data_IF_081957159583
#
_entry.id   IF_081957159583
#
_cell.length_a   1.000
_cell.length_b   1.000
_cell.length_c   1.000
_cell.angle_alpha   90.00
_cell.angle_beta   90.00
_cell.angle_gamma   90.00
#
_symmetry.space_group_name_H-M   'P 1'
#
loop_
_entity.id
_entity.type
_entity.pdbx_description
1 polymer ?
#
# COMPACT_ATOMS: atom_id res chain seq x y z
N UNK A 1 16.20 12.50 10.51
CA UNK A 1 15.59 12.86 9.34
C UNK A 1 14.00 11.70 9.02
N UNK A 2 13.12 12.25 8.83
CA UNK A 2 12.17 11.67 8.81
C UNK A 2 11.58 11.84 7.32
N UNK A 3 11.04 10.88 6.64
CA UNK A 3 10.71 10.82 4.98
C UNK A 3 8.89 10.59 5.86
N UNK A 4 8.05 11.47 4.85
CA UNK A 4 6.72 11.10 4.92
C UNK A 4 6.30 10.02 3.80
N UNK A 5 6.21 9.23 3.63
CA UNK A 5 5.54 8.23 2.60
C UNK A 5 4.40 7.71 2.44
N UNK A 6 3.55 8.75 3.04
CA UNK A 6 2.18 8.83 3.21
C UNK A 6 1.12 9.59 1.80
N UNK A 7 0.55 8.90 1.17
CA UNK A 7 -0.43 10.01 0.20
C UNK A 7 -0.95 10.14 0.77
N UNK A 8 -1.10 11.97 0.49
CA UNK A 8 -2.41 12.93 1.03
C UNK A 8 -3.65 12.47 0.97
N UNK A 9 -4.59 12.30 2.07
CA UNK A 9 -5.96 12.18 1.67
C UNK A 9 -6.25 13.88 1.17
N UNK A 10 -7.45 13.27 0.45
CA UNK A 10 -8.09 14.70 0.19
C UNK A 10 -9.12 14.28 -1.01
N UNK A 11 -10.12 14.98 -1.21
CA UNK A 11 -11.15 14.69 -1.90
C UNK A 11 -10.30 14.59 -3.70
N UNK A 12 -10.95 14.08 -4.10
CA UNK A 12 -10.44 13.74 -5.80
C UNK A 12 -9.39 12.95 -5.79
N UNK A 13 -8.49 12.58 -4.91
CA UNK A 13 -7.60 11.69 -4.94
C UNK A 13 -7.85 10.11 -5.55
N UNK A 14 -6.66 9.89 -6.17
CA UNK A 14 -7.02 8.40 -7.00
C UNK A 14 -7.67 7.54 -6.01
N UNK A 15 -8.36 6.71 -6.61
CA UNK A 15 -8.44 5.28 -5.61
C UNK A 15 -8.30 3.96 -6.67
N UNK A 16 -8.80 2.89 -5.84
CA UNK A 16 -8.51 1.90 -6.76
C UNK A 16 -9.58 1.63 -7.84
N UNK A 17 -10.23 1.37 -8.79
CA UNK A 17 -11.17 1.34 -9.70
C UNK A 17 -12.18 0.41 -8.96
N UNK A 18 -13.33 1.34 -8.70
CA UNK A 18 -14.43 0.67 -8.20
C UNK A 18 -14.33 0.86 -6.51
N UNK A 19 -13.71 1.19 -6.13
CA UNK A 19 -13.48 1.72 -4.66
C UNK A 19 -14.65 2.37 -4.23
N UNK A 20 -14.64 3.01 -3.05
CA UNK A 20 -15.22 4.49 -2.77
C UNK A 20 -14.40 5.81 -2.60
N UNK A 21 -14.72 6.89 -2.63
CA UNK A 21 -13.94 7.71 -3.28
C UNK A 21 -14.11 8.30 -1.66
N UNK A 22 -13.29 8.77 -1.03
CA UNK A 22 -12.72 9.94 -0.01
C UNK A 22 -13.87 10.81 0.14
N UNK A 23 -14.56 10.71 1.17
CA UNK A 23 -15.92 12.18 0.93
C UNK A 23 -15.34 13.03 2.62
N UNK A 24 -15.85 14.28 2.47
CA UNK A 24 -15.62 15.09 3.97
C UNK A 24 -16.79 15.92 3.66
N UNK A 25 -17.25 16.11 4.74
CA UNK A 25 -18.57 16.74 5.09
C UNK A 25 -18.02 17.58 6.09
N UNK A 26 -18.24 18.66 5.78
CA UNK A 26 -18.14 19.85 6.99
C UNK A 26 -19.64 20.54 7.94
N UNK A 27 -19.28 19.63 9.12
CA UNK A 27 -20.44 19.23 9.78
C UNK A 27 -21.04 20.69 10.95
N UNK A 28 -19.47 21.56 11.17
CA UNK A 28 -19.24 22.83 11.53
C UNK A 28 -18.37 23.86 11.15
N UNK A 29 -18.45 24.90 11.12
CA UNK A 29 -17.89 26.37 10.55
C UNK A 29 -17.70 26.60 11.98
N UNK A 30 -16.01 27.43 12.15
CA UNK A 30 -16.33 28.23 13.35
C UNK A 30 -16.32 29.56 12.76
N UNK A 31 -17.01 30.33 13.95
CA UNK A 31 -17.92 31.53 13.73
C UNK A 31 -19.48 31.59 13.06
N UNK A 32 -19.77 30.86 12.20
CA UNK A 32 -20.47 30.80 11.69
C UNK A 32 -21.75 30.43 12.90
N UNK A 33 -22.68 31.42 12.91
CA UNK A 33 -23.97 31.37 13.99
C UNK A 33 -23.34 31.19 15.37
N UNK A 34 -22.46 31.75 15.94
CA UNK A 34 -21.54 31.24 17.30
C UNK A 34 -20.91 30.20 17.36
N UNK A 35 -20.66 29.31 16.46
CA UNK A 35 -20.27 27.96 16.61
C UNK A 35 -18.64 27.82 17.10
N UNK A 36 -18.26 27.27 18.02
CA UNK A 36 -16.72 27.68 18.53
C UNK A 36 -16.14 27.00 18.08
N UNK A 37 -15.85 25.68 16.59
CA UNK A 37 -15.52 24.91 16.07
C UNK A 37 -15.60 24.89 14.53
N UNK A 38 -14.68 24.05 14.14
CA UNK A 38 -14.29 23.67 13.12
C UNK A 38 -14.78 22.02 13.28
N UNK A 39 -15.79 21.23 12.24
CA UNK A 39 -15.64 19.54 12.54
C UNK A 39 -15.93 19.70 11.38
N UNK A 40 -15.21 17.94 11.16
CA UNK A 40 -15.50 17.94 9.60
C UNK A 40 -16.08 15.59 9.87
N UNK A 41 -17.19 15.21 9.14
CA UNK A 41 -17.01 13.87 9.08
C UNK A 41 -16.17 13.43 7.99
N UNK A 42 -15.45 12.22 7.85
CA UNK A 42 -14.84 11.73 6.99
C UNK A 42 -16.03 10.00 6.53
N UNK A 43 -15.63 9.86 5.05
CA UNK A 43 -15.86 8.75 4.58
C UNK A 43 -14.94 7.70 3.60
N UNK A 44 -14.79 6.90 3.54
CA UNK A 44 -13.96 6.06 2.87
C UNK A 44 -13.85 4.63 3.19
N UNK A 45 -13.18 3.99 2.12
CA UNK A 45 -12.74 2.94 1.80
C UNK A 45 -11.04 2.59 3.05
N UNK A 46 -11.04 1.38 3.51
CA UNK A 46 -9.87 1.10 4.20
C UNK A 46 -8.59 1.18 3.41
N UNK A 47 -9.21 0.96 1.77
CA UNK A 47 -8.07 0.66 1.27
C UNK A 47 -7.80 2.01 0.17
N UNK A 48 -7.63 2.99 0.94
CA UNK A 48 -7.96 4.41 0.38
C UNK A 48 -6.57 5.35 0.95
N UNK A 49 -5.42 5.34 0.08
CA UNK A 49 -4.28 6.32 0.11
C UNK A 49 -3.35 5.01 0.53
N UNK A 50 -2.59 5.82 1.68
CA UNK A 50 -1.67 4.82 1.93
C UNK A 50 -1.81 3.53 3.10
N UNK A 51 -2.22 2.19 2.89
CA UNK A 51 -3.02 1.87 4.04
C UNK A 51 -2.12 0.11 3.95
N UNK A 52 -2.78 -0.67 5.28
CA UNK A 52 -2.37 -1.87 5.42
C UNK A 52 -3.22 -2.72 5.19
N UNK A 53 -2.97 -3.71 4.55
CA UNK A 53 -3.65 -5.29 3.95
C UNK A 53 -3.85 -6.55 5.31
N UNK A 54 -5.22 -6.90 5.85
CA UNK A 54 -4.59 -7.80 6.72
C UNK A 54 -5.32 -9.11 6.27
N UNK A 55 -5.27 -10.06 6.56
CA UNK A 55 -5.27 -11.07 5.67
C UNK A 55 -6.66 -11.32 5.35
N UNK A 56 -7.72 -11.38 6.34
CA UNK A 56 -9.01 -10.93 6.08
C UNK A 56 -9.41 -10.44 4.44
N UNK A 57 -8.68 -9.46 4.34
CA UNK A 57 -8.79 -8.95 2.85
C UNK A 57 -9.21 -9.83 1.67
N UNK A 58 -8.27 -10.85 1.60
CA UNK A 58 -8.47 -11.96 0.64
C UNK A 58 -8.47 -13.26 1.21
N UNK A 59 -8.59 -13.38 2.34
CA UNK A 59 -8.51 -14.84 3.13
C UNK A 59 -9.56 -14.91 3.76
N UNK A 60 -10.87 -15.85 3.44
CA UNK A 60 -12.00 -15.80 3.97
C UNK A 60 -11.91 -15.70 5.82
N UNK A 61 -11.53 -16.82 6.58
CA UNK A 61 -10.92 -16.73 7.70
C UNK A 61 -9.99 -16.32 8.30
N UNK A 62 -9.01 -15.06 7.64
CA UNK A 62 -7.99 -14.70 7.69
C UNK A 62 -8.55 -13.38 9.03
N UNK A 63 -7.23 -13.13 9.30
CA UNK A 63 -7.30 -12.19 10.96
C UNK A 63 -7.99 -10.79 10.17
N UNK A 64 -8.09 -9.81 11.18
CA UNK A 64 -8.87 -8.70 11.00
C UNK A 64 -6.76 -7.32 11.91
N UNK A 65 -7.43 -6.49 11.14
CA UNK A 65 -6.02 -5.19 11.37
C UNK A 65 -5.58 -5.07 12.45
N UNK A 66 -6.74 -5.23 13.13
CA UNK A 66 -6.45 -5.47 15.17
C UNK A 66 -5.37 -6.38 15.45
N UNK A 67 -5.55 -7.39 15.07
CA UNK A 67 -4.64 -8.75 15.16
C UNK A 67 -2.89 -8.51 15.11
N UNK A 68 -3.01 -7.24 14.04
CA UNK A 68 -1.50 -7.18 13.15
C UNK A 68 -0.17 -7.08 14.58
N UNK A 69 0.51 -7.76 14.95
CA UNK A 69 1.28 -7.07 15.97
C UNK A 69 2.04 -5.76 15.71
N UNK A 70 2.13 -4.86 16.57
CA UNK A 70 2.84 -3.38 15.92
C UNK A 70 3.89 -3.31 15.62
N UNK A 71 5.02 -4.50 16.29
CA UNK A 71 6.24 -5.09 16.36
C UNK A 71 6.96 -5.48 14.11
N UNK A 72 5.45 -5.96 13.64
CA UNK A 72 5.02 -6.12 12.00
C UNK A 72 5.37 -4.66 11.74
N UNK A 73 4.97 -3.61 11.81
CA UNK A 73 4.84 -1.85 10.86
C UNK A 73 6.30 -1.15 11.82
N UNK A 74 6.78 -1.83 12.85
CA UNK A 74 7.62 -0.88 13.12
C UNK A 74 9.21 -1.62 13.25
N UNK A 75 10.29 -1.01 12.43
CA UNK A 75 11.31 -1.64 12.71
C UNK A 75 12.44 -1.52 10.73
N UNK A 76 13.29 -1.63 11.11
CA UNK A 76 14.37 -1.63 9.54
C UNK A 76 13.80 -2.11 8.46
N UNK A 77 13.51 -1.53 7.55
CA UNK A 77 13.15 -1.68 6.71
C UNK A 77 14.21 -1.42 5.27
N UNK A 78 14.25 -2.61 4.27
CA UNK A 78 15.13 -2.28 3.06
C UNK A 78 14.25 -1.66 1.79
N UNK A 79 14.26 -0.74 1.63
CA UNK A 79 13.96 0.21 0.28
C UNK A 79 14.55 -0.85 -0.97
N UNK A 80 13.94 -0.72 -1.97
CA UNK A 80 14.88 -1.28 -3.09
C UNK A 80 13.95 -0.44 -4.38
N UNK A 81 14.75 0.14 -5.41
CA UNK A 81 14.19 1.18 -6.67
C UNK A 81 14.59 0.31 -7.95
N UNK A 82 12.99 0.21 -8.69
CA UNK A 82 13.00 -0.47 -9.96
C UNK A 82 12.56 0.82 -11.01
N UNK A 83 12.84 1.77 -11.05
CA UNK A 83 12.65 2.86 -12.13
C UNK A 83 11.69 2.43 -13.12
N UNK A 84 12.43 1.28 -14.23
CA UNK A 84 11.95 0.82 -15.18
C UNK A 84 11.54 -0.38 -15.35
N UNK A 85 10.39 -0.85 -14.95
CA UNK A 85 9.81 -1.97 -14.67
C UNK A 85 7.97 -2.29 -14.61
N UNK A 86 7.30 -3.07 -15.64
CA UNK A 86 6.28 -3.46 -15.20
C UNK A 86 5.56 -4.09 -14.61
N UNK A 87 6.21 -4.50 -13.95
CA UNK A 87 5.87 -5.56 -12.57
C UNK A 87 7.37 -6.40 -11.75
N UNK A 88 7.51 -6.44 -10.88
CA UNK A 88 8.51 -7.28 -10.60
C UNK A 88 8.51 -8.47 -10.22
N UNK A 89 9.64 -9.66 -10.57
CA UNK A 89 9.28 -10.90 -11.13
C UNK A 89 10.19 -11.48 -9.74
N UNK A 90 10.56 -12.83 -9.71
CA UNK A 90 10.88 -13.65 -8.72
C UNK A 90 12.85 -13.39 -9.01
N UNK A 91 12.97 -13.20 -10.42
CA UNK A 91 14.18 -12.59 -11.02
C UNK A 91 14.64 -11.54 -10.59
N UNK A 92 14.32 -10.59 -10.56
CA UNK A 92 13.87 -9.16 -9.60
C UNK A 92 14.66 -9.49 -8.46
N UNK A 93 14.10 -10.16 -8.00
CA UNK A 93 14.39 -10.55 -6.40
C UNK A 93 15.32 -11.35 -6.02
N UNK A 94 15.83 -12.30 -7.11
CA UNK A 94 16.86 -12.99 -7.07
C UNK A 94 18.10 -12.39 -6.62
N UNK A 95 18.17 -11.56 -6.99
CA UNK A 95 19.58 -10.51 -7.31
C UNK A 95 19.64 -9.69 -6.35
N UNK A 96 18.37 -9.32 -5.14
CA UNK A 96 18.74 -8.44 -4.00
C UNK A 96 19.18 -9.15 -3.01
N UNK A 97 20.47 -8.19 -2.21
CA UNK A 97 20.55 -9.03 -1.04
C UNK A 97 19.09 -8.68 0.04
N UNK A 98 18.36 -9.43 0.30
CA UNK A 98 17.38 -9.92 1.46
C UNK A 98 17.92 -10.45 2.50
N UNK A 99 19.12 -10.94 2.50
CA UNK A 99 19.74 -11.66 3.67
C UNK A 99 19.16 -10.16 5.11
N UNK A 100 18.93 -11.37 5.92
CA UNK A 100 18.06 -10.31 7.41
C UNK A 100 17.14 -8.97 7.14
N UNK A 101 16.85 -8.95 6.00
CA UNK A 101 15.74 -7.95 5.89
C UNK A 101 13.98 -8.68 5.78
N UNK A 102 13.56 -8.38 7.20
CA UNK A 102 12.33 -8.36 7.73
C UNK A 102 11.48 -7.35 7.17
N UNK A 103 11.24 -6.03 6.63
CA UNK A 103 10.48 -5.33 5.88
C UNK A 103 11.42 -5.06 4.96
N UNK A 104 10.52 -5.37 3.50
CA UNK A 104 10.90 -5.14 2.17
C UNK A 104 9.83 -3.83 1.67
N UNK A 105 10.80 -2.81 1.35
CA UNK A 105 9.40 -1.87 0.27
C UNK A 105 10.12 -1.59 -1.12
N UNK A 106 9.02 -1.23 -1.90
CA UNK A 106 9.56 -1.30 -3.62
C UNK A 106 9.09 0.01 -3.85
N UNK A 107 9.88 1.28 -4.08
CA UNK A 107 9.78 1.93 -5.31
C UNK A 107 9.88 1.95 -6.78
N UNK A 108 9.20 2.61 -7.77
CA UNK A 108 9.06 2.07 -8.90
C UNK A 108 8.52 3.44 -9.55
N UNK A 109 8.50 3.64 -10.68
CA UNK A 109 8.10 5.00 -11.73
C UNK A 109 6.72 4.96 -11.26
N UNK A 110 5.82 4.11 -10.29
CA UNK A 110 4.42 4.59 -9.75
C UNK A 110 4.94 5.92 -8.91
N UNK A 111 5.71 6.25 -8.03
CA UNK A 111 5.58 6.86 -7.45
C UNK A 111 6.34 8.57 -8.21
N UNK A 112 7.22 8.11 -8.85
CA UNK A 112 6.82 9.35 -9.99
C UNK A 112 5.52 9.69 -10.72
N UNK A 113 4.79 8.41 -11.23
CA UNK A 113 3.43 9.05 -11.57
C UNK A 113 2.31 9.96 -10.75
N UNK A 114 2.77 9.23 -9.21
CA UNK A 114 2.32 10.22 -8.31
C UNK A 114 2.54 11.96 -8.14
N UNK A 115 4.07 11.80 -8.18
CA UNK A 115 4.13 13.17 -8.22
C UNK A 115 4.22 13.98 -9.17
N UNK A 116 3.90 13.04 -10.38
CA UNK A 116 2.94 13.93 -11.50
C UNK A 116 1.64 14.07 -11.70
N UNK A 117 0.88 14.22 -9.94
CA UNK A 117 -0.28 14.16 -9.89
C UNK A 117 -1.06 13.41 -10.47
N UNK A 118 -0.81 12.04 -11.36
CA UNK A 118 -1.35 10.82 -12.01
C UNK A 118 -2.90 10.60 -11.59
N UNK A 119 -3.72 10.37 -12.30
CA UNK A 119 -4.86 9.49 -12.14
C UNK A 119 -4.65 8.03 -11.38
N UNK A 120 -5.37 7.47 -11.32
CA UNK A 120 -5.93 6.08 -11.36
C UNK A 120 -5.04 5.15 -12.74
N UNK A 121 -4.21 4.45 -12.31
CA UNK A 121 -3.20 3.97 -13.88
C UNK A 121 -3.51 1.94 -13.78
N UNK A 122 -4.26 1.27 -14.49
CA UNK A 122 -4.54 -0.15 -14.08
C UNK A 122 -3.00 -0.97 -14.81
N UNK A 123 -2.25 -0.01 -15.10
CA UNK A 123 -1.14 -0.42 -15.53
C UNK A 123 0.00 -0.08 -14.64
N UNK A 124 -0.31 0.41 -13.53
CA UNK A 124 0.59 0.13 -12.02
C UNK A 124 1.73 -0.54 -11.92
N UNK A 125 2.97 -0.53 -11.81
CA UNK A 125 3.53 -2.15 -11.35
C UNK A 125 3.32 -2.43 -10.10
N UNK A 126 3.52 -3.61 -10.14
CA UNK A 126 2.83 -4.53 -8.96
C UNK A 126 3.96 -5.82 -8.96
N UNK A 127 3.63 -6.96 -8.18
CA UNK A 127 4.72 -8.17 -7.63
C UNK A 127 3.23 -9.20 -8.45
N UNK A 128 4.56 -9.94 -9.22
CA UNK A 128 4.02 -11.40 -9.56
C UNK A 128 3.68 -12.54 -8.36
N UNK A 129 3.01 -13.41 -8.79
CA UNK A 129 2.86 -14.50 -7.50
C UNK A 129 4.06 -14.99 -7.28
N UNK A 130 5.05 -14.90 -8.25
CA UNK A 130 6.25 -15.97 -7.87
C UNK A 130 7.06 -14.63 -6.87
N UNK A 131 7.13 -13.86 -7.32
CA UNK A 131 7.93 -13.16 -6.54
C UNK A 131 7.55 -12.74 -5.12
N UNK A 132 6.05 -12.78 -4.89
CA UNK A 132 5.53 -12.77 -3.37
C UNK A 132 5.58 -14.34 -2.90
N UNK A 133 6.01 -15.27 -3.87
CA UNK A 133 5.81 -16.90 -2.91
C UNK A 133 7.69 -16.34 -2.45
N UNK A 134 8.94 -16.06 -3.37
CA UNK A 134 10.30 -15.67 -2.83
C UNK A 134 10.16 -15.36 -1.99
N UNK A 135 9.59 -13.94 -1.47
CA UNK A 135 9.32 -13.29 -0.59
C UNK A 135 8.71 -14.05 0.42
N UNK A 136 8.12 -14.70 0.27
CA UNK A 136 7.96 -15.67 2.04
C UNK A 136 9.27 -16.90 1.70
N UNK A 137 9.71 -17.75 0.98
CA UNK A 137 10.83 -18.05 1.42
C UNK A 137 11.95 -17.70 2.03
N UNK A 138 11.55 -15.89 2.18
CA UNK A 138 12.70 -15.17 2.56
C UNK A 138 12.69 -14.84 4.23
N UNK A 139 11.32 -15.10 4.35
CA UNK A 139 10.46 -14.93 5.73
C UNK A 139 10.38 -13.51 6.34
N UNK A 140 10.06 -12.61 5.16
CA UNK A 140 9.77 -11.15 5.52
C UNK A 140 8.69 -11.16 5.88
N UNK A 141 8.93 -10.01 7.04
CA UNK A 141 7.36 -9.82 7.71
C UNK A 141 6.60 -8.77 7.18
N UNK A 142 7.25 -8.01 6.31
CA UNK A 142 6.26 -6.87 5.34
C UNK A 142 6.49 -6.92 4.36
N UNK A 143 5.52 -6.41 3.49
CA UNK A 143 6.32 -5.78 1.61
C UNK A 143 5.52 -4.96 1.46
N UNK A 144 5.93 -3.73 1.02
CA UNK A 144 5.12 -2.35 0.76
C UNK A 144 5.67 -2.21 -0.76
N UNK A 145 4.85 -1.66 -1.31
CA UNK A 145 4.53 -0.97 -2.92
C UNK A 145 3.94 0.29 -2.83
N UNK A 146 4.55 1.25 -3.61
CA UNK A 146 3.97 2.22 -4.15
C UNK A 146 3.12 2.32 -5.29
N UNK A 147 2.28 0.71 -5.38
CA UNK A 147 1.25 1.16 -5.97
C UNK A 147 -0.12 1.36 -5.35
N UNK A 148 -1.15 1.45 -5.85
CA UNK A 148 -2.70 1.46 -5.08
C UNK A 148 -3.34 -0.46 -4.97
N UNK A 149 -2.05 -1.06 -5.00
CA UNK A 149 -2.24 -2.44 -5.07
C UNK A 149 -1.40 -3.65 -5.69
N UNK A 150 -0.89 -3.71 -4.78
CA UNK A 150 0.16 -5.61 -4.95
C UNK A 150 0.15 -6.62 -6.13
N UNK A 151 -0.48 -6.70 -6.42
CA UNK A 151 -1.01 -7.62 -7.96
C UNK A 151 -1.31 -7.10 -8.73
N UNK A 152 -1.00 -7.55 -10.20
CA UNK A 152 -2.10 -7.04 -11.65
C UNK A 152 -3.01 -6.44 -11.64
N UNK A 153 -3.73 -5.63 -11.72
CA UNK A 153 -5.22 -5.00 -12.10
C UNK A 153 -5.95 -6.26 -12.36
N UNK A 154 -6.98 -6.05 -12.59
CA UNK A 154 -7.88 -6.94 -12.74
C UNK A 154 -7.46 -8.70 -13.09
N UNK A 155 -6.54 -9.03 -12.45
CA UNK A 155 -5.54 -10.63 -11.74
C UNK A 155 -7.25 -11.32 -11.62
N UNK A 156 -7.24 -12.51 -12.52
CA UNK A 156 -8.70 -13.21 -11.39
C UNK A 156 -8.25 -14.32 -10.43
N UNK A 157 -7.13 -14.23 -9.71
CA UNK A 157 -6.60 -15.07 -9.23
C UNK A 157 -5.75 -14.91 -7.94
N UNK A 158 -5.83 -13.42 -7.93
CA UNK A 158 -4.51 -12.98 -6.98
C UNK A 158 -3.91 -13.09 -6.40
N UNK A 159 -2.38 -13.84 -7.20
CA UNK A 159 -1.71 -14.67 -6.34
C UNK A 159 -0.94 -14.40 -5.70
N UNK A 160 -0.30 -12.91 -5.85
CA UNK A 160 0.53 -11.78 -5.15
C UNK A 160 -0.26 -11.95 -3.43
N UNK A 161 -1.29 -11.44 -3.30
CA UNK A 161 -2.24 -11.30 -2.63
C UNK A 161 -2.51 -12.19 -1.36
N UNK A 162 -2.80 -13.71 -1.97
CA UNK A 162 -2.90 -14.64 -1.45
C UNK A 162 -1.61 -15.68 -0.89
N UNK A 163 -0.80 -15.30 -1.52
CA UNK A 163 0.96 -15.88 -1.45
C UNK A 163 1.73 -15.17 -0.08
N UNK A 164 1.44 -13.62 0.20
CA UNK A 164 1.98 -13.11 1.09
C UNK A 164 0.90 -13.19 2.11
N UNK A 165 -0.60 -13.15 2.44
CA UNK A 165 -1.45 -13.11 3.45
C UNK A 165 -1.72 -14.13 3.67
N UNK A 166 -1.93 -15.39 3.09
CA UNK A 166 -1.91 -16.68 3.97
C UNK A 166 -0.61 -16.89 4.47
N UNK A 167 0.93 -16.53 4.82
CA UNK A 167 1.97 -16.72 4.63
C UNK A 167 2.16 -15.88 6.01
N UNK A 168 1.39 -14.62 6.60
CA UNK A 168 0.99 -14.20 7.78
C UNK A 168 1.85 -12.58 7.50
N UNK A 169 2.29 -12.92 6.17
CA UNK A 169 3.06 -11.27 5.91
C UNK A 169 2.08 -10.12 5.87
N UNK A 170 2.72 -8.81 5.96
CA UNK A 170 1.62 -7.69 6.40
C UNK A 170 1.89 -7.12 4.69
N UNK A 171 1.17 -6.64 4.15
CA UNK A 171 1.15 -5.53 3.21
C UNK A 171 1.18 -4.66 3.06
N UNK A 172 1.79 -3.46 2.76
CA UNK A 172 1.81 -2.28 2.85
C UNK A 172 1.60 -1.47 1.31
N UNK A 173 0.39 -0.83 0.78
CA UNK A 173 0.42 -0.68 -0.46
C UNK A 173 -0.06 1.05 -0.42
N UNK A 174 -0.11 1.94 -1.44
CA UNK A 174 -0.09 3.02 -1.63
C UNK A 174 1.20 3.48 -1.32
N UNK A 175 2.25 3.39 -0.89
CA UNK A 175 3.28 4.04 -0.37
C UNK A 175 3.79 5.59 -0.99
N UNK A 176 4.04 6.58 -0.70
CA UNK A 176 4.08 8.05 -1.48
C UNK A 176 5.99 8.23 -1.17
N UNK A 177 6.70 7.03 -2.26
CA UNK A 177 8.27 6.94 -2.06
C UNK A 177 8.93 8.20 -3.18
N UNK A 178 8.48 9.80 -3.21
CA UNK A 178 8.63 10.33 -3.98
C UNK A 178 9.98 10.77 -3.29
N UNK A 179 10.35 10.78 -2.36
CA UNK A 179 11.25 11.50 -1.61
C UNK A 179 12.38 10.69 -0.92
N UNK A 180 11.97 9.65 -1.10
CA UNK A 180 13.53 8.47 -0.65
C UNK A 180 14.16 7.77 -1.89
#
# INVERSE_FOLDING_TARGET
MIYDVSMPIREGMPVYAGNPPFQRVITHVLGKDGCPVNQSRFEMGAHCGTHVDAPLHFEKDGSTVEAIPPETLIGPARLFHFPKRDCIDRGDLENLDLQGAERVLFRTRNSDHWAAGGAFDPNFVYLTGEAAKFLVERKVRLVGIDSLGIEKFGHPTHPAHHALLQAGITIVEGLYLVDV
#
